data_IF_663788707016
#
_entry.id   IF_663788707016
#
_cell.length_a   1.000
_cell.length_b   1.000
_cell.length_c   1.000
_cell.angle_alpha   90.00
_cell.angle_beta   90.00
_cell.angle_gamma   90.00
#
_symmetry.space_group_name_H-M   'P 1'
#
loop_
_entity.id
_entity.type
_entity.pdbx_description
1 polymer ?
#
# COMPACT_ATOMS: atom_id res chain seq x y z
N UNK A 1 18.45 36.69 -17.01
CA UNK A 1 16.73 36.59 -16.74
C UNK A 1 17.33 34.91 -17.70
N UNK A 2 17.89 34.15 -16.54
CA UNK A 2 17.89 32.93 -16.79
C UNK A 2 17.70 31.54 -15.46
N UNK A 3 16.89 32.32 -14.59
CA UNK A 3 16.53 31.16 -13.15
C UNK A 3 14.65 31.13 -13.46
N UNK A 4 14.36 31.57 -14.44
CA UNK A 4 12.75 31.38 -14.33
C UNK A 4 12.39 30.01 -15.06
N UNK A 5 13.05 28.82 -15.38
CA UNK A 5 13.36 27.75 -16.04
C UNK A 5 13.16 26.66 -14.70
N UNK A 6 13.28 26.81 -13.90
CA UNK A 6 13.84 25.80 -12.94
C UNK A 6 12.53 25.00 -11.79
N UNK A 7 11.07 25.96 -12.45
CA UNK A 7 10.03 25.51 -11.31
C UNK A 7 8.46 25.56 -12.30
N UNK A 8 8.95 24.60 -13.37
CA UNK A 8 7.68 24.22 -13.40
C UNK A 8 7.12 22.99 -12.57
N UNK A 9 6.88 23.14 -11.85
CA UNK A 9 5.95 22.27 -10.61
C UNK A 9 5.23 21.53 -11.45
N UNK A 10 5.35 20.76 -12.27
CA UNK A 10 4.24 19.70 -12.51
C UNK A 10 3.12 19.58 -11.55
N UNK A 11 2.40 20.68 -11.87
CA UNK A 11 1.09 20.42 -11.62
C UNK A 11 -0.54 19.77 -11.71
N UNK A 12 0.66 18.45 -12.18
CA UNK A 12 -0.28 16.95 -11.90
C UNK A 12 -0.20 16.30 -10.65
N UNK A 13 -0.99 15.24 -10.56
CA UNK A 13 -1.03 14.15 -9.11
C UNK A 13 0.66 13.82 -8.76
N UNK A 14 1.21 13.66 -8.02
CA UNK A 14 2.25 12.82 -7.88
C UNK A 14 2.24 11.14 -7.94
N UNK A 15 2.06 10.90 -8.86
CA UNK A 15 1.61 9.57 -9.36
C UNK A 15 2.70 8.64 -9.07
N UNK A 16 3.76 8.69 -8.69
CA UNK A 16 5.43 7.84 -8.22
C UNK A 16 5.11 7.81 -7.15
N UNK A 17 4.54 8.78 -6.32
CA UNK A 17 4.95 8.56 -4.58
C UNK A 17 3.59 8.05 -4.54
N UNK A 18 2.33 7.90 -5.20
CA UNK A 18 1.00 6.94 -4.77
C UNK A 18 1.81 5.73 -5.38
N UNK A 19 2.47 5.50 -5.78
CA UNK A 19 2.71 4.21 -6.71
C UNK A 19 3.56 3.27 -5.50
N UNK A 20 4.81 4.16 -5.16
CA UNK A 20 5.33 3.62 -3.95
C UNK A 20 4.72 3.20 -2.65
N UNK A 21 3.99 4.10 -2.54
CA UNK A 21 2.76 3.89 -1.64
C UNK A 21 2.27 2.11 -1.49
N UNK A 22 1.68 2.21 -2.73
CA UNK A 22 1.00 0.79 -3.05
C UNK A 22 1.89 -0.21 -2.98
N UNK A 23 3.28 -0.16 -3.45
CA UNK A 23 4.41 -1.25 -3.71
C UNK A 23 4.93 -1.33 -2.33
N UNK A 24 5.06 -0.32 -1.39
CA UNK A 24 5.76 -0.46 -0.43
C UNK A 24 4.50 -1.16 0.49
N UNK A 25 3.42 -1.53 0.59
CA UNK A 25 2.33 -1.88 1.32
C UNK A 25 2.25 -3.08 1.43
N UNK A 26 2.75 -3.83 0.66
CA UNK A 26 3.44 -5.92 0.60
C UNK A 26 3.79 -6.06 1.34
N UNK A 27 4.58 -4.86 2.17
CA UNK A 27 5.80 -5.43 3.49
C UNK A 27 4.99 -4.93 4.67
N UNK A 28 3.70 -4.43 4.60
CA UNK A 28 2.77 -3.44 5.81
C UNK A 28 2.37 -2.15 5.63
N UNK A 29 2.11 -1.84 6.67
CA UNK A 29 1.44 -0.44 6.57
C UNK A 29 2.25 0.52 6.97
N UNK A 30 3.84 0.02 6.98
CA UNK A 30 4.43 1.47 8.11
C UNK A 30 4.77 2.24 6.82
N UNK A 31 4.98 1.93 5.79
CA UNK A 31 5.71 3.08 4.66
C UNK A 31 4.52 3.69 3.97
N UNK A 32 3.28 2.94 3.62
CA UNK A 32 2.72 3.82 3.39
C UNK A 32 1.77 5.02 4.37
N UNK A 33 1.48 4.88 5.26
CA UNK A 33 1.12 5.88 6.54
C UNK A 33 2.46 6.98 6.90
N UNK A 34 3.66 6.20 6.59
CA UNK A 34 4.68 7.31 6.50
C UNK A 34 4.47 8.42 5.41
N UNK A 35 4.32 7.89 4.05
CA UNK A 35 3.85 8.90 2.88
C UNK A 35 2.34 9.51 3.38
N UNK A 36 1.63 9.07 3.58
CA UNK A 36 0.27 9.74 4.39
C UNK A 36 0.31 10.65 5.19
N UNK A 37 1.09 10.35 6.26
CA UNK A 37 1.20 11.64 6.93
C UNK A 37 2.11 12.72 6.29
N UNK A 38 3.36 12.70 5.52
CA UNK A 38 3.92 13.78 4.62
C UNK A 38 3.36 14.25 3.76
N UNK A 39 2.55 13.84 2.88
CA UNK A 39 1.58 14.40 2.04
C UNK A 39 0.52 14.89 2.44
N UNK A 40 -0.02 14.52 3.41
CA UNK A 40 -1.49 14.89 3.83
C UNK A 40 -1.40 16.67 3.58
N UNK A 41 -1.06 16.99 3.60
CA UNK A 41 -1.25 18.39 3.84
C UNK A 41 -0.48 19.35 2.26
N UNK A 42 -0.31 18.42 1.34
CA UNK A 42 0.48 19.18 0.16
C UNK A 42 0.05 18.20 -1.07
N UNK A 43 -0.45 17.12 -0.88
CA UNK A 43 -0.93 16.72 -2.35
C UNK A 43 -2.40 15.69 -1.91
N UNK A 44 -3.85 15.79 -2.72
CA UNK A 44 -4.73 15.44 -1.97
C UNK A 44 -4.86 14.04 -2.40
N UNK A 45 -4.39 13.79 -4.00
CA UNK A 45 -4.04 12.32 -4.71
C UNK A 45 -3.46 11.31 -3.95
N UNK A 46 -2.10 12.12 -3.66
CA UNK A 46 -1.01 11.02 -3.08
C UNK A 46 -1.48 10.48 -1.73
N UNK A 47 -2.24 11.48 -0.72
CA UNK A 47 -2.60 11.29 0.42
C UNK A 47 -3.94 10.47 0.21
N UNK A 48 -4.80 10.43 -0.07
CA UNK A 48 -5.47 9.25 -0.74
C UNK A 48 -5.29 7.80 -0.94
N UNK A 49 -4.26 7.94 -1.89
CA UNK A 49 -3.80 6.68 -2.70
C UNK A 49 -3.42 5.90 -1.29
N UNK A 50 -2.22 7.11 -0.21
CA UNK A 50 -1.30 6.43 0.91
C UNK A 50 -1.77 5.79 1.68
N UNK A 51 -3.63 6.23 2.05
CA UNK A 51 -4.22 5.98 2.96
C UNK A 51 -5.12 4.90 2.73
N UNK A 52 -5.20 4.48 1.69
CA UNK A 52 -5.80 3.49 0.75
C UNK A 52 -4.62 2.20 0.51
N UNK A 53 -3.51 2.66 0.39
CA UNK A 53 -2.13 1.40 0.42
C UNK A 53 -2.08 1.25 1.86
N UNK A 54 -1.95 2.00 3.26
CA UNK A 54 -1.89 1.41 4.66
C UNK A 54 -3.07 0.77 4.63
N UNK A 55 -4.45 1.14 4.52
CA UNK A 55 -5.61 0.24 4.59
C UNK A 55 -5.35 -0.91 4.07
N UNK A 56 -4.62 -1.49 3.06
CA UNK A 56 -4.55 -2.68 2.25
C UNK A 56 -3.18 -3.47 3.24
N UNK A 57 -2.07 -2.75 3.30
CA UNK A 57 -1.27 -3.11 4.21
C UNK A 57 -1.43 -3.01 5.67
N UNK A 58 -1.96 -3.28 6.33
CA UNK A 58 -2.94 -3.63 7.48
C UNK A 58 -3.28 -4.68 7.12
N UNK A 59 -4.00 -4.81 6.23
CA UNK A 59 -4.83 -6.27 5.99
C UNK A 59 -3.79 -7.38 6.06
N UNK A 60 -3.01 -6.90 5.13
CA UNK A 60 -1.62 -8.09 4.80
C UNK A 60 -0.65 -8.09 6.17
N UNK A 61 -0.88 -7.51 7.31
CA UNK A 61 0.12 -7.49 8.56
C UNK A 61 -0.77 -8.64 9.31
N UNK A 62 -2.31 -8.18 8.81
CA UNK A 62 -2.89 -8.61 10.23
C UNK A 62 -3.07 -10.15 9.46
N UNK A 63 -3.43 -10.56 8.38
CA UNK A 63 -3.35 -12.14 7.78
C UNK A 63 -1.77 -12.95 8.03
N UNK A 64 -0.44 -11.99 7.83
CA UNK A 64 0.90 -12.25 8.66
C UNK A 64 0.59 -13.14 9.71
N UNK A 65 0.38 -12.41 10.88
CA UNK A 65 0.47 -12.12 11.69
C UNK A 65 -0.60 -13.77 12.25
N UNK A 66 -1.41 -13.58 12.04
CA UNK A 66 -2.53 -14.99 11.78
C UNK A 66 -2.51 -16.14 11.48
N UNK A 67 -1.30 -16.15 9.79
CA UNK A 67 -0.50 -17.45 9.44
C UNK A 67 0.55 -17.91 10.66
N UNK A 68 1.29 -16.54 11.23
CA UNK A 68 2.67 -17.20 11.89
C UNK A 68 1.45 -17.62 12.80
N UNK A 69 1.04 -17.49 13.77
CA UNK A 69 0.02 -18.12 14.56
C UNK A 69 -0.68 -19.19 14.54
N UNK A 70 -1.05 -19.62 13.14
CA UNK A 70 -1.30 -20.85 12.76
C UNK A 70 -0.12 -21.67 12.95
N UNK A 71 0.58 -21.21 12.33
CA UNK A 71 2.22 -22.01 11.76
C UNK A 71 3.10 -22.56 13.47
N UNK A 72 2.72 -21.32 14.57
CA UNK A 72 3.56 -21.69 15.58
C UNK A 72 2.40 -22.70 16.79
N UNK A 73 1.67 -22.71 16.95
CA UNK A 73 0.50 -23.11 17.61
C UNK A 73 -0.32 -24.25 17.45
N UNK A 74 -0.59 -24.57 16.22
CA UNK A 74 -1.03 -25.89 15.37
C UNK A 74 -0.16 -26.85 15.13
N UNK A 75 0.75 -27.26 15.81
CA UNK A 75 1.90 -28.78 15.20
C UNK A 75 1.34 -29.85 14.60
N UNK A 76 0.00 -30.07 13.86
CA UNK A 76 -0.12 -30.72 12.70
C UNK A 76 -0.70 -30.03 11.81
N UNK A 77 -0.49 -28.81 11.77
CA UNK A 77 -1.17 -27.85 10.89
C UNK A 77 -0.10 -27.07 10.27
N UNK A 78 1.05 -27.05 11.18
CA UNK A 78 2.04 -25.89 10.77
C UNK A 78 2.21 -25.67 9.27
N UNK A 79 2.19 -27.08 8.70
CA UNK A 79 2.36 -26.78 6.65
C UNK A 79 1.25 -25.53 6.57
N UNK A 80 0.41 -26.00 6.52
CA UNK A 80 -0.60 -25.03 6.01
C UNK A 80 -0.53 -23.16 6.54
N UNK A 81 -0.09 -22.76 7.82
CA UNK A 81 0.41 -22.20 8.02
C UNK A 81 1.84 -21.54 7.01
N UNK A 82 2.59 -22.53 6.56
CA UNK A 82 3.80 -22.11 6.02
C UNK A 82 2.78 -21.94 4.51
N UNK A 83 1.86 -22.70 3.59
CA UNK A 83 1.25 -22.45 2.95
C UNK A 83 0.62 -21.05 2.73
N UNK A 84 -0.12 -20.92 4.11
CA UNK A 84 -0.93 -19.39 3.81
C UNK A 84 0.08 -18.22 3.55
N UNK A 85 1.17 -18.30 4.35
CA UNK A 85 2.09 -16.91 4.28
C UNK A 85 2.79 -17.28 2.63
N UNK A 86 2.87 -18.10 2.55
CA UNK A 86 3.32 -18.33 0.38
C UNK A 86 2.34 -17.63 -0.20
N UNK A 87 1.19 -18.35 0.01
CA UNK A 87 -0.17 -17.73 -0.55
C UNK A 87 -0.95 -16.13 -0.12
N UNK A 88 -0.16 -15.76 0.62
CA UNK A 88 -0.16 -14.41 1.30
C UNK A 88 0.44 -13.12 0.33
N UNK A 89 2.10 -13.82 0.64
CA UNK A 89 2.74 -13.24 -0.23
C UNK A 89 2.53 -12.81 -1.23
N UNK A 90 2.20 -13.72 -2.41
CA UNK A 90 1.66 -14.23 -4.07
C UNK A 90 0.88 -12.84 -3.88
N UNK A 91 -0.92 -13.17 -3.22
CA UNK A 91 -1.54 -12.14 -3.08
C UNK A 91 -0.54 -10.66 -2.66
N UNK A 92 -0.14 -10.72 -2.02
CA UNK A 92 0.23 -9.12 -1.34
C UNK A 92 0.81 -8.55 -2.63
N UNK A 93 1.88 -9.14 -3.41
CA UNK A 93 2.75 -8.55 -4.32
C UNK A 93 1.99 -7.96 -5.74
N UNK A 94 0.52 -9.28 -6.11
CA UNK A 94 -0.19 -8.86 -6.71
C UNK A 94 -0.72 -7.80 -7.10
N UNK A 95 -1.42 -7.76 -6.03
CA UNK A 95 -2.80 -6.53 -5.53
C UNK A 95 -1.67 -5.28 -5.65
N UNK A 96 -0.45 -5.49 -5.02
CA UNK A 96 0.36 -4.13 -4.73
C UNK A 96 0.90 -3.21 -6.36
N UNK A 97 1.39 -4.33 -7.38
CA UNK A 97 1.33 -4.28 -8.69
C UNK A 97 0.47 -3.57 -9.30
N UNK A 98 -0.81 -4.07 -8.88
CA UNK A 98 -1.99 -4.03 -9.81
C UNK A 98 -2.53 -2.41 -9.47
N UNK A 99 -1.91 -2.12 -8.15
CA UNK A 99 -2.43 -0.94 -7.66
C UNK A 99 -1.40 -0.13 -7.89
N UNK A 100 -0.11 0.06 -7.82
CA UNK A 100 0.86 0.84 -8.82
C UNK A 100 0.91 0.92 -10.40
N UNK A 101 0.05 0.25 -10.79
CA UNK A 101 0.05 0.10 -12.24
C UNK A 101 -1.35 1.09 -12.94
N UNK A 102 -1.82 1.12 -12.06
CA UNK A 102 -3.64 1.85 -11.70
C UNK A 102 -3.23 3.18 -11.45
N UNK A 103 -2.52 3.58 -10.23
CA UNK A 103 -2.38 4.93 -9.75
C UNK A 103 -0.96 5.57 -10.85
N UNK A 104 -0.15 4.79 -11.35
CA UNK A 104 0.94 5.44 -12.53
C UNK A 104 0.17 5.65 -13.67
N UNK A 105 -1.04 5.86 -14.25
CA UNK A 105 -2.05 5.71 -14.70
C UNK A 105 -3.02 6.91 -14.69
N UNK A 106 -2.31 7.37 -13.43
CA UNK A 106 -3.77 8.54 -12.82
C UNK A 106 -5.24 7.94 -12.51
N UNK A 107 -5.31 6.47 -12.39
CA UNK A 107 -6.51 6.13 -11.85
C UNK A 107 -6.22 5.88 -10.34
N UNK A 108 -7.62 5.84 -9.75
CA UNK A 108 -7.85 5.09 -8.10
C UNK A 108 -7.18 3.91 -7.83
N UNK A 109 -6.33 3.46 -6.93
CA UNK A 109 -6.37 2.42 -6.73
C UNK A 109 -7.51 1.59 -6.20
N UNK A 110 -7.65 -0.05 -6.43
CA UNK A 110 -9.14 -0.81 -5.54
C UNK A 110 -8.10 -1.83 -5.65
N UNK A 111 -8.28 -2.15 -3.97
CA UNK A 111 -8.10 -3.79 -3.14
C UNK A 111 -9.50 -4.13 -2.63
N UNK A 112 -9.79 -5.32 -2.89
CA UNK A 112 -11.03 -6.35 -3.05
C UNK A 112 -10.76 -6.28 -1.32
N UNK A 113 -9.83 -6.13 -0.46
CA UNK A 113 -9.95 -6.73 0.53
C UNK A 113 -9.08 -5.34 1.18
N UNK A 114 -9.42 -4.15 2.25
CA UNK A 114 -8.84 -3.43 3.17
C UNK A 114 -9.21 -3.88 4.60
N UNK A 115 -8.23 -3.64 5.80
CA UNK A 115 -8.69 -2.74 7.11
C UNK A 115 -8.67 -1.23 7.26
N UNK A 116 -9.51 -0.60 7.50
CA UNK A 116 -9.74 0.44 7.76
C UNK A 116 -9.17 1.22 9.34
N UNK A 117 -7.66 1.90 8.85
CA UNK A 117 -6.68 2.17 9.72
C UNK A 117 -6.97 3.80 9.90
N UNK A 118 -6.62 3.96 8.45
CA UNK A 118 -6.54 5.44 8.14
C UNK A 118 -7.59 6.00 7.23
N UNK A 119 -8.06 7.31 7.72
CA UNK A 119 -9.80 7.73 7.00
C UNK A 119 -9.43 8.10 5.73
N UNK A 120 -9.95 7.15 4.53
CA UNK A 120 -9.98 7.40 3.33
C UNK A 120 -11.27 7.99 3.35
N UNK A 121 -11.52 9.47 2.29
CA UNK A 121 -12.58 10.20 1.95
C UNK A 121 -13.72 9.32 1.13
N UNK A 122 -14.13 8.36 1.10
CA UNK A 122 -14.73 7.04 0.33
C UNK A 122 -15.87 7.96 0.16
#
# INVERSE_FOLDING_TARGET
MEVAMAYMATDGPDTTVAGVAHLSAMTGPVVPVLIWLARRKDDDYSTREAANAANYGMAVLVAAVLATLVRLYVPLLGFLGTLAQLALLVVAVFYSVQAYRSVHRGMPASYPFKIKVVKTHD
#
